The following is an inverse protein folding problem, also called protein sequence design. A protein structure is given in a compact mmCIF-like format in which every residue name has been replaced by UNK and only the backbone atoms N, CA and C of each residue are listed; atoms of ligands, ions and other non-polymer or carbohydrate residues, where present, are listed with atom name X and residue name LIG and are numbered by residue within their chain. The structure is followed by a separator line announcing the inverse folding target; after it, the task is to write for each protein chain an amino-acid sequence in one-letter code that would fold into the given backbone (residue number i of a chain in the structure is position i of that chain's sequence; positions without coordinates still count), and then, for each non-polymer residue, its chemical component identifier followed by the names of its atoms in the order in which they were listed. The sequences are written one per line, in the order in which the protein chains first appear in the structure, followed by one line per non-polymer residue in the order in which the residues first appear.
data_IF_651837918265
#
_entry.id   IF_651837918265
#
_cell.length_a   1.000
_cell.length_b   1.000
_cell.length_c   1.000
_cell.angle_alpha   90.00
_cell.angle_beta   90.00
_cell.angle_gamma   90.00
#
_symmetry.space_group_name_H-M   'P 1'
#
loop_
_entity.id
_entity.type
_entity.pdbx_description
1 polymer ?
#
# COMPACT_ATOMS: atom_id res chain seq x y z
N UNK A 1 6.70 1.95 20.89
CA UNK A 1 5.54 1.24 19.93
C UNK A 1 5.39 0.12 19.54
N UNK A 2 4.38 -0.86 19.73
CA UNK A 2 4.11 -2.05 19.32
C UNK A 2 3.71 -1.86 17.57
N UNK A 3 4.80 -2.25 16.70
CA UNK A 3 4.78 -2.53 15.08
C UNK A 3 3.15 -3.20 14.98
N UNK A 4 2.24 -2.80 13.79
CA UNK A 4 1.25 -2.96 13.57
C UNK A 4 1.11 -4.60 13.03
N UNK A 5 0.02 -5.41 13.31
CA UNK A 5 0.28 -6.74 12.49
C UNK A 5 0.11 -6.57 11.05
N UNK A 6 0.70 -7.38 10.33
CA UNK A 6 0.94 -7.59 9.04
C UNK A 6 -0.24 -7.69 8.48
N UNK A 7 -0.88 -6.94 6.84
CA UNK A 7 -1.71 -7.05 6.16
C UNK A 7 -1.37 -7.77 4.88
N UNK A 8 -2.06 -7.97 3.95
CA UNK A 8 -1.90 -8.70 2.48
C UNK A 8 -3.03 -7.68 1.76
N UNK A 9 -2.25 -6.95 0.58
CA UNK A 9 -2.83 -6.27 -0.40
C UNK A 9 -3.16 -7.80 -1.48
N UNK A 10 -5.08 -7.60 -1.34
CA UNK A 10 -6.04 -8.33 -1.88
C UNK A 10 -5.48 -8.25 -3.78
N UNK A 11 -5.21 -7.32 -3.86
CA UNK A 11 -4.67 -7.13 -5.39
C UNK A 11 -4.19 -8.03 -5.76
N UNK A 12 -2.54 -8.64 -4.87
CA UNK A 12 -1.82 -10.05 -5.47
C UNK A 12 -2.69 -10.92 -6.00
N UNK A 13 -3.75 -11.38 -5.21
CA UNK A 13 -4.57 -12.19 -5.68
C UNK A 13 -5.84 -12.40 -6.37
N UNK A 14 -6.31 -11.24 -6.82
CA UNK A 14 -7.12 -10.54 -7.70
C UNK A 14 -8.11 -12.09 -8.50
N UNK A 15 -6.91 -12.26 -9.04
CA UNK A 15 -7.65 -14.08 -10.38
C UNK A 15 -8.35 -15.06 -9.19
N UNK A 16 -7.04 -15.29 -7.82
CA UNK A 16 -8.11 -16.11 -7.36
C UNK A 16 -9.38 -15.41 -6.62
N UNK A 17 -9.19 -14.48 -6.31
CA UNK A 17 -10.76 -13.82 -5.62
C UNK A 17 -12.08 -14.14 -6.61
N UNK A 18 -11.16 -13.51 -7.85
CA UNK A 18 -12.79 -13.94 -9.16
C UNK A 18 -12.87 -15.20 -9.23
N UNK A 19 -12.01 -16.12 -8.81
CA UNK A 19 -12.18 -17.52 -8.76
C UNK A 19 -13.27 -18.26 -7.84
N UNK A 20 -12.61 -17.61 -6.46
CA UNK A 20 -13.18 -18.00 -5.58
C UNK A 20 -12.54 -17.33 -4.56
N UNK A 21 -13.80 -15.80 -3.99
CA UNK A 21 -13.39 -14.65 -2.61
C UNK A 21 -13.06 -16.00 -1.16
N UNK A 22 -14.13 -16.65 -0.99
CA UNK A 22 -14.31 -17.48 -0.05
C UNK A 22 -12.71 -18.48 0.15
N UNK A 23 -12.69 -19.31 -0.96
CA UNK A 23 -11.46 -19.95 -0.45
C UNK A 23 -10.18 -19.27 -0.50
N UNK A 24 -9.90 -18.50 -1.22
CA UNK A 24 -9.19 -17.42 -1.02
C UNK A 24 -8.82 -16.66 0.44
N UNK A 25 -9.86 -15.76 0.84
CA UNK A 25 -9.78 -15.53 2.00
C UNK A 25 -9.78 -16.30 3.43
N UNK A 26 -10.16 -17.02 3.15
CA UNK A 26 -9.96 -18.76 4.12
C UNK A 26 -8.41 -19.15 3.88
N UNK A 27 -8.27 -19.39 2.82
CA UNK A 27 -6.18 -19.52 2.76
C UNK A 27 -5.55 -18.33 3.41
N UNK A 28 -5.72 -16.98 3.40
CA UNK A 28 -5.11 -15.72 3.74
C UNK A 28 -5.01 -15.98 5.47
N UNK A 29 -6.46 -16.13 5.81
CA UNK A 29 -6.74 -16.28 7.18
C UNK A 29 -6.25 -17.41 7.96
N UNK A 30 -5.94 -19.05 7.17
CA UNK A 30 -4.98 -20.27 7.57
C UNK A 30 -3.71 -19.82 7.98
N UNK A 31 -3.49 -18.60 7.04
CA UNK A 31 -1.89 -18.55 6.65
C UNK A 31 -1.61 -17.47 8.16
N UNK A 32 -2.48 -17.04 8.88
CA UNK A 32 -2.12 -16.23 9.85
C UNK A 32 -2.54 -14.84 9.84
N UNK A 33 -2.83 -14.32 9.03
CA UNK A 33 -3.31 -13.02 8.43
C UNK A 33 -4.25 -12.82 9.67
N UNK A 34 -4.08 -11.31 10.24
CA UNK A 34 -5.16 -10.82 11.00
C UNK A 34 -5.96 -9.79 9.69
N UNK A 35 -5.17 -9.15 9.23
CA UNK A 35 -5.79 -8.23 8.60
C UNK A 35 -5.40 -8.28 6.66
N UNK A 36 -6.36 -7.45 5.93
CA UNK A 36 -6.29 -7.73 3.91
C UNK A 36 -6.23 -6.03 3.77
N UNK A 37 -5.70 -6.18 2.86
CA UNK A 37 -5.69 -4.11 2.17
C UNK A 37 -6.54 -4.71 1.23
N UNK A 38 -8.20 -4.35 1.11
CA UNK A 38 -9.21 -4.24 -0.28
C UNK A 38 -8.46 -2.97 -1.00
N UNK A 39 -8.61 -3.48 -2.28
CA UNK A 39 -8.57 -2.75 -3.65
C UNK A 39 -9.70 -1.91 -4.65
N UNK A 40 -9.94 -1.02 -5.03
CA UNK A 40 -10.96 -1.39 -6.10
C UNK A 40 -12.05 -0.53 -5.70
N UNK A 41 -11.76 -0.08 -4.15
CA UNK A 41 -13.22 0.79 -3.81
C UNK A 41 -13.38 2.51 -4.05
N UNK A 42 -14.52 2.53 -4.64
CA UNK A 42 -15.96 1.89 -3.73
C UNK A 42 -16.31 0.35 -4.70
N UNK A 43 -15.82 -0.24 -5.54
CA UNK A 43 -16.55 -1.43 -6.69
C UNK A 43 -16.01 -2.36 -6.56
N UNK A 44 -15.47 -2.58 -5.10
CA UNK A 44 -14.79 -4.06 -4.61
C UNK A 44 -16.36 -4.94 -4.69
N UNK A 45 -16.06 -6.11 -4.98
CA UNK A 45 -17.44 -7.48 -4.80
C UNK A 45 -18.06 -7.65 -3.43
N UNK A 46 -18.84 -7.66 -3.82
CA UNK A 46 -20.08 -7.96 -2.52
C UNK A 46 -19.26 -9.65 -1.85
N UNK A 47 -18.77 -10.30 -2.98
CA UNK A 47 -18.34 -11.52 -2.40
C UNK A 47 -16.67 -11.54 -1.83
N UNK A 48 -16.30 -10.43 -2.14
CA UNK A 48 -15.06 -10.38 -1.15
C UNK A 48 -15.20 -9.74 -0.06
N UNK A 49 -16.46 -8.89 0.23
CA UNK A 49 -16.32 -8.17 1.70
C UNK A 49 -17.26 -9.15 2.74
N UNK A 50 -18.18 -10.14 1.72
CA UNK A 50 -18.81 -11.32 2.77
C UNK A 50 -17.85 -12.10 3.51
N UNK A 51 -16.75 -12.29 2.27
CA UNK A 51 -15.49 -13.07 2.93
C UNK A 51 -14.47 -12.81 4.20
N UNK A 52 -14.04 -11.70 3.75
CA UNK A 52 -13.54 -10.59 4.61
C UNK A 52 -14.42 -11.08 6.41
N UNK A 53 -15.12 -10.27 5.78
CA UNK A 53 -16.27 -10.24 7.11
C UNK A 53 -16.33 -11.57 7.86
N UNK A 54 -16.50 -12.85 6.97
CA UNK A 54 -16.69 -14.04 7.96
C UNK A 54 -15.42 -14.46 8.33
N UNK A 55 -14.10 -14.27 8.04
CA UNK A 55 -12.93 -14.78 8.57
C UNK A 55 -12.39 -13.74 9.94
N UNK A 56 -13.27 -12.48 9.76
CA UNK A 56 -12.99 -11.49 10.93
C UNK A 56 -11.56 -10.63 10.70
N UNK A 57 -11.28 -10.23 9.78
CA UNK A 57 -10.04 -10.27 8.97
C UNK A 57 -10.30 -8.54 8.94
N UNK A 58 -9.75 -7.53 9.54
CA UNK A 58 -9.23 -6.32 9.72
C UNK A 58 -9.11 -5.40 8.45
N UNK A 59 -9.49 -4.50 8.26
CA UNK A 59 -9.42 -3.74 6.88
C UNK A 59 -8.74 -2.44 7.28
N UNK A 60 -7.52 -2.12 7.79
CA UNK A 60 -6.75 -1.20 8.54
C UNK A 60 -6.44 0.03 7.24
N UNK A 61 -6.14 -0.77 6.07
CA UNK A 61 -5.73 0.08 5.10
C UNK A 61 -6.64 -0.30 3.77
N UNK A 62 -7.14 0.69 3.06
CA UNK A 62 -7.43 0.10 1.54
C UNK A 62 -7.33 0.84 0.26
N UNK A 63 -7.05 0.35 -0.94
CA UNK A 63 -6.80 1.16 -2.50
C UNK A 63 -8.14 1.59 -2.80
N UNK A 64 -8.43 2.74 -2.87
CA UNK A 64 -9.81 3.38 -3.84
C UNK A 64 -9.30 4.71 -3.98
N UNK A 65 -10.35 4.87 -5.34
CA UNK A 65 -10.77 6.11 -6.14
C UNK A 65 -10.92 7.20 -5.25
N UNK A 66 -9.97 7.50 -4.44
CA UNK A 66 -10.41 8.66 -3.40
C UNK A 66 -10.57 10.20 -4.25
N UNK A 67 -9.86 10.28 -5.16
CA UNK A 67 -9.34 11.97 -5.89
C UNK A 67 -10.53 11.67 -7.21
N UNK A 68 -11.16 10.55 -7.15
CA UNK A 68 -12.05 10.49 -8.83
C UNK A 68 -13.43 10.60 -8.01
N UNK A 69 -14.15 9.39 -7.03
CA UNK A 69 -15.04 9.26 -6.51
C UNK A 69 -15.30 9.37 -5.13
N UNK A 70 -14.97 10.57 -4.45
CA UNK A 70 -14.55 11.08 -3.22
C UNK A 70 -15.56 10.25 -2.20
N UNK A 71 -17.07 10.27 -2.43
CA UNK A 71 -18.19 10.30 -1.55
C UNK A 71 -18.23 8.94 -1.52
N UNK A 72 -18.53 8.41 -2.94
CA UNK A 72 -18.82 7.06 -3.11
C UNK A 72 -17.89 6.17 -2.05
N UNK A 73 -16.13 6.01 -2.50
CA UNK A 73 -15.16 5.77 -1.59
C UNK A 73 -15.22 5.82 -0.36
N UNK A 74 -15.02 7.12 0.00
CA UNK A 74 -15.70 7.14 1.83
C UNK A 74 -16.99 6.29 2.48
N UNK A 75 -17.88 6.03 1.50
CA UNK A 75 -19.05 5.41 1.98
C UNK A 75 -18.88 4.14 1.75
N UNK A 76 -18.11 3.22 1.08
CA UNK A 76 -17.98 2.25 0.88
C UNK A 76 -16.60 1.89 2.05
N UNK A 77 -15.64 2.34 2.53
CA UNK A 77 -14.57 2.05 3.30
C UNK A 77 -15.22 2.40 4.76
N UNK A 78 -16.25 3.42 4.94
CA UNK A 78 -16.54 3.21 6.39
C UNK A 78 -17.53 2.29 6.42
N UNK A 79 -18.49 1.63 5.43
CA UNK A 79 -19.09 0.26 5.39
C UNK A 79 -18.41 -0.98 5.85
N UNK A 80 -16.87 -1.00 5.39
CA UNK A 80 -15.50 -2.04 5.38
C UNK A 80 -15.21 -1.30 6.63
N UNK A 81 -15.21 -0.82 7.67
CA UNK A 81 -14.31 -0.50 8.58
C UNK A 81 -13.08 -0.12 8.47
N UNK A 82 -12.91 0.47 7.23
CA UNK A 82 -11.25 1.32 6.48
C UNK A 82 -11.06 2.45 7.57
N UNK A 83 -9.64 2.55 8.01
CA UNK A 83 -8.92 3.12 8.71
C UNK A 83 -8.41 4.23 7.65
N UNK A 84 -7.68 3.89 6.76
CA UNK A 84 -7.03 4.93 5.89
C UNK A 84 -7.33 4.50 4.95
N UNK A 85 -8.25 5.54 3.31
CA UNK A 85 -8.19 5.50 1.87
C UNK A 85 -6.92 5.87 1.30
N UNK A 86 -6.37 4.45 0.45
CA UNK A 86 -4.95 4.77 0.30
C UNK A 86 -5.65 5.11 -1.57
N UNK A 87 -5.13 6.63 -2.02
CA UNK A 87 -5.32 6.20 -3.43
C UNK A 87 -3.44 5.99 -4.08
N UNK A 88 -4.28 5.20 -4.91
CA UNK A 88 -3.26 4.15 -5.36
C UNK A 88 -2.47 4.23 -6.57
N UNK A 89 -2.75 5.22 -7.06
CA UNK A 89 -2.23 5.91 -8.65
C UNK A 89 -2.60 7.09 -9.15
N UNK A 90 -1.88 7.24 -9.56
CA UNK A 90 -1.75 9.06 -10.22
C UNK A 90 -1.21 8.80 -12.02
N UNK A 91 -1.19 9.10 -12.79
CA UNK A 91 -0.74 9.71 -14.09
C UNK A 91 0.57 10.11 -13.81
N UNK A 92 1.61 9.61 -14.49
CA UNK A 92 2.83 10.66 -14.18
C UNK A 92 3.20 11.60 -14.38
N UNK A 93 2.77 12.04 -15.64
CA UNK A 93 2.10 13.62 -15.94
C UNK A 93 2.23 14.44 -14.95
N UNK A 94 1.47 13.83 -13.90
CA UNK A 94 1.14 14.81 -12.69
C UNK A 94 2.19 15.43 -11.74
N UNK A 95 3.34 14.24 -11.89
CA UNK A 95 4.86 14.38 -11.27
C UNK A 95 6.15 15.55 -12.10
N UNK A 96 5.35 15.89 -13.35
CA UNK A 96 6.33 16.47 -13.85
C UNK A 96 7.17 17.59 -13.22
N UNK A 97 6.38 18.26 -13.21
CA UNK A 97 6.72 20.08 -12.62
C UNK A 97 5.69 20.17 -10.65
N UNK A 98 6.36 20.40 -10.59
CA UNK A 98 5.85 21.29 -8.57
C UNK A 98 4.03 22.31 -8.73
N UNK A 99 3.74 22.63 -9.78
CA UNK A 99 2.76 23.12 -10.19
C UNK A 99 1.71 21.93 -10.07
N UNK A 100 1.76 20.96 -11.01
CA UNK A 100 1.33 19.91 -11.51
C UNK A 100 1.27 18.86 -10.07
N UNK A 101 2.02 18.90 -9.39
CA UNK A 101 2.49 17.80 -7.94
C UNK A 101 0.90 18.73 -6.95
N UNK A 102 1.40 20.46 -7.00
CA UNK A 102 0.43 20.83 -5.27
C UNK A 102 -0.62 21.16 -6.34
N UNK A 103 -1.30 20.49 -7.42
CA UNK A 103 -2.74 20.43 -7.91
C UNK A 103 -2.98 18.58 -7.06
N UNK A 104 -2.44 17.94 -7.51
CA UNK A 104 -2.55 16.45 -6.21
C UNK A 104 -2.73 16.73 -4.93
N UNK A 105 -1.53 17.49 -4.31
CA UNK A 105 -1.32 18.10 -3.25
C UNK A 105 -3.00 18.44 -2.84
N UNK A 106 -3.50 19.47 -3.31
CA UNK A 106 -4.91 19.90 -3.19
C UNK A 106 -5.52 18.93 -2.86
N UNK A 107 -5.84 18.23 -4.27
CA UNK A 107 -7.33 17.36 -4.20
C UNK A 107 -6.87 16.13 -3.03
N UNK A 108 -5.69 15.80 -2.83
CA UNK A 108 -5.77 15.01 -1.65
C UNK A 108 -5.88 15.51 -0.23
N UNK A 109 -5.63 16.91 -0.05
CA UNK A 109 -5.99 17.45 1.21
C UNK A 109 -7.61 17.84 1.31
N UNK A 110 -8.03 17.93 0.26
CA UNK A 110 -9.23 18.00 0.16
C UNK A 110 -9.97 17.05 0.13
N UNK A 111 -10.15 15.90 -0.08
CA UNK A 111 -10.79 14.24 0.01
C UNK A 111 -9.94 13.93 1.64
N UNK A 112 -9.00 14.14 2.34
CA UNK A 112 -8.75 14.19 3.93
C UNK A 112 -9.48 15.06 4.77
N UNK A 113 -9.57 16.12 4.15
CA UNK A 113 -10.72 16.99 4.35
C UNK A 113 -12.54 15.98 4.64
N UNK A 114 -12.48 15.84 3.60
CA UNK A 114 -13.93 15.49 3.65
C UNK A 114 -14.28 13.73 4.09
N UNK A 115 -12.94 13.13 4.01
CA UNK A 115 -12.81 11.87 4.89
C UNK A 115 -12.91 11.97 6.15
N UNK A 116 -12.08 12.72 6.80
CA UNK A 116 -12.07 13.13 8.22
C UNK A 116 -13.58 13.34 9.08
N UNK A 117 -14.54 13.37 9.02
CA UNK A 117 -15.49 13.94 9.32
C UNK A 117 -16.73 12.35 9.72
N UNK A 118 -16.01 11.21 8.84
CA UNK A 118 -16.41 9.86 9.17
C UNK A 118 -15.06 9.22 10.04
N UNK A 119 -14.20 9.80 10.49
CA UNK A 119 -13.16 9.45 11.36
C UNK A 119 -12.27 8.50 10.32
N UNK A 120 -12.01 8.71 9.15
CA UNK A 120 -11.13 7.92 8.07
C UNK A 120 -9.89 8.73 7.54
N UNK A 121 -9.32 8.76 7.27
CA UNK A 121 -8.18 9.29 6.84
C UNK A 121 -7.96 8.98 5.32
N UNK A 122 -6.71 9.72 4.62
CA UNK A 122 -6.64 9.09 3.20
C UNK A 122 -4.81 9.89 3.01
N UNK A 123 -4.35 8.59 2.12
CA UNK A 123 -2.74 8.11 2.19
C UNK A 123 -3.27 8.27 0.26
N UNK A 124 -1.32 8.72 0.54
CA UNK A 124 -1.28 7.98 -1.14
C UNK A 124 -0.21 6.81 -1.16
N UNK A 125 -0.38 6.33 -2.64
CA UNK A 125 1.17 5.32 -2.41
C UNK A 125 1.66 5.62 -3.90
N UNK A 126 2.80 4.89 -3.67
CA UNK A 126 3.94 5.42 -4.98
C UNK A 126 4.14 4.13 -6.22
N UNK A 127 4.02 4.36 -6.79
CA UNK A 127 5.25 3.36 -8.29
C UNK A 127 6.67 4.48 -8.36
N UNK A 128 7.63 3.67 -9.54
CA UNK A 128 8.66 4.65 -9.50
C UNK A 128 8.19 5.75 -10.01
N UNK A 129 7.79 6.25 -10.92
CA UNK A 129 7.50 7.62 -11.41
C UNK A 129 7.82 8.98 -10.37
N UNK A 130 6.69 8.71 -9.27
CA UNK A 130 6.77 9.52 -7.91
C UNK A 130 8.22 9.93 -7.20
N UNK A 131 9.20 9.01 -7.68
CA UNK A 131 10.39 8.65 -7.31
C UNK A 131 11.77 8.84 -8.35
N UNK A 132 11.33 8.39 -9.41
CA UNK A 132 12.40 9.01 -10.81
C UNK A 132 12.17 10.14 -10.77
N UNK A 133 10.81 11.07 -11.00
CA UNK A 133 10.71 12.42 -11.26
C UNK A 133 11.15 13.38 -10.01
N UNK A 134 11.92 14.10 -10.41
CA UNK A 134 12.59 15.23 -9.30
C UNK A 134 12.36 16.61 -9.50
N UNK A 135 12.16 17.14 -8.59
CA UNK A 135 12.05 18.54 -8.27
C UNK A 135 12.99 19.18 -7.79
N UNK A 136 14.22 20.28 -8.78
CA UNK A 136 15.23 21.09 -7.74
C UNK A 136 16.28 19.53 -7.34
N UNK A 137 16.09 18.50 -7.56
CA UNK A 137 17.09 17.16 -6.84
C UNK A 137 16.37 16.29 -6.08
N UNK A 138 14.38 17.06 -5.68
CA UNK A 138 14.27 16.26 -4.70
C UNK A 138 12.60 15.18 -5.36
N UNK A 139 12.94 14.36 -4.92
CA UNK A 139 11.80 13.14 -5.22
C UNK A 139 10.30 13.61 -5.27
N UNK A 140 10.07 13.17 -6.56
CA UNK A 140 8.33 14.12 -6.60
C UNK A 140 7.15 13.81 -5.34
N UNK A 141 7.55 12.45 -4.89
CA UNK A 141 7.02 12.17 -3.61
C UNK A 141 7.05 13.04 -2.56
N UNK A 142 8.30 13.22 -2.27
CA UNK A 142 8.62 13.87 -1.35
C UNK A 142 8.30 15.48 -0.98
N UNK A 143 8.21 15.90 -2.80
CA UNK A 143 7.58 16.98 -3.14
C UNK A 143 6.14 17.61 -2.61
N UNK A 144 5.64 15.76 -3.07
CA UNK A 144 4.24 15.65 -2.88
C UNK A 144 3.89 15.77 -1.47
N UNK A 145 4.51 15.16 -0.38
CA UNK A 145 4.65 15.49 0.81
C UNK A 145 4.41 16.56 1.78
N UNK A 146 5.67 17.84 1.18
CA UNK A 146 6.00 18.81 1.31
C UNK A 146 4.31 19.94 1.13
N UNK A 147 3.62 19.48 0.53
CA UNK A 147 2.80 20.15 -0.40
C UNK A 147 1.53 19.89 0.00
N UNK A 148 1.05 18.37 0.81
CA UNK A 148 0.10 17.95 1.59
C UNK A 148 -0.09 18.61 2.78
N UNK A 149 -1.14 19.12 3.18
CA UNK A 149 -1.36 19.28 4.77
C UNK A 149 -1.09 17.41 5.64
N UNK A 150 -0.68 17.85 6.44
CA UNK A 150 -0.17 16.46 7.48
C UNK A 150 -1.18 15.41 8.13
N UNK A 151 -2.39 15.79 7.44
CA UNK A 151 -3.13 14.78 7.69
C UNK A 151 -3.44 13.53 6.38
N UNK A 152 -2.96 14.36 5.09
CA UNK A 152 -2.47 12.90 4.39
C UNK A 152 -1.30 12.18 4.55
N UNK A 153 -1.65 10.67 4.40
CA UNK A 153 -0.65 10.15 5.14
C UNK A 153 0.05 9.29 3.72
N UNK A 154 0.72 8.57 3.86
CA UNK A 154 1.55 7.83 3.02
C UNK A 154 1.56 6.17 3.07
N UNK A 155 1.51 5.49 1.68
CA UNK A 155 2.11 4.23 1.73
C UNK A 155 3.09 3.81 1.08
N UNK A 156 4.12 3.36 1.67
CA UNK A 156 5.81 3.10 0.78
C UNK A 156 5.72 2.14 -0.12
N UNK A 157 5.65 1.53 -1.25
CA UNK A 157 5.88 0.84 -2.48
C UNK A 157 7.90 0.66 -2.12
N UNK A 158 8.02 0.12 -1.14
CA UNK A 158 9.51 -0.47 -1.48
C UNK A 158 10.69 -0.88 -2.47
N UNK A 159 9.68 -1.89 -3.06
CA UNK A 159 10.15 -2.03 -4.60
C UNK A 159 9.92 -1.14 -5.67
N UNK A 160 8.90 -0.60 -5.28
CA UNK A 160 9.17 0.68 -6.75
C UNK A 160 9.97 1.53 -6.32
N UNK A 161 9.86 2.36 -5.25
CA UNK A 161 11.25 3.48 -4.56
C UNK A 161 12.50 2.48 -5.20
N UNK A 162 13.27 0.97 -4.93
CA UNK A 162 13.80 0.56 -5.70
C UNK A 162 14.05 0.63 -7.24
N UNK A 163 13.28 0.24 -7.97
CA UNK A 163 13.41 0.26 -9.04
C UNK A 163 13.47 1.59 -9.89
N UNK A 164 12.68 2.59 -8.95
CA UNK A 164 13.26 4.39 -9.02
C UNK A 164 14.74 4.69 -9.41
N UNK A 165 15.36 3.47 -8.56
CA UNK A 165 17.02 4.18 -8.14
C UNK A 165 17.40 4.95 -6.67
N UNK A 166 15.96 4.97 -5.96
CA UNK A 166 16.50 5.56 -4.81
C UNK A 166 16.43 4.49 -3.75
N UNK A 167 17.32 4.70 -2.58
CA UNK A 167 17.00 4.09 -0.85
C UNK A 167 15.42 4.21 -0.78
N UNK A 168 14.88 3.12 -0.27
CA UNK A 168 13.34 3.15 -0.18
C UNK A 168 13.80 3.13 1.61
N UNK A 169 14.60 3.23 2.39
CA UNK A 169 14.78 3.70 3.30
C UNK A 169 15.12 4.76 3.91
N UNK A 170 15.68 5.50 3.24
CA UNK A 170 15.75 7.34 3.08
C UNK A 170 14.26 7.58 2.70
N UNK A 171 13.33 7.45 1.95
CA UNK A 171 12.55 7.82 1.33
C UNK A 171 11.86 7.42 3.01
N UNK A 172 11.39 6.18 3.51
CA UNK A 172 10.54 6.18 4.80
C UNK A 172 10.99 7.12 5.86
N UNK A 173 12.31 7.24 5.96
CA UNK A 173 12.65 7.99 7.14
C UNK A 173 12.64 9.41 6.86
N UNK A 174 12.15 9.95 5.79
CA UNK A 174 11.72 11.09 5.07
C UNK A 174 10.24 11.67 5.10
N UNK A 175 9.62 10.36 5.34
CA UNK A 175 8.03 10.53 5.43
C UNK A 175 7.76 10.82 6.65
N UNK A 176 8.71 9.61 7.09
CA UNK A 176 8.03 9.59 9.65
C UNK A 176 7.12 9.39 9.17
N UNK A 177 6.31 9.81 10.88
CA UNK A 177 4.81 9.61 11.27
C UNK A 177 3.99 9.51 10.06
N UNK A 178 4.11 9.80 9.48
CA UNK A 178 3.13 10.11 7.79
C UNK A 178 3.17 8.37 7.01
N UNK A 179 4.40 8.16 7.32
CA UNK A 179 4.40 6.82 6.43
C UNK A 179 3.64 5.47 7.52
N UNK A 180 2.35 5.26 6.99
CA UNK A 180 1.51 4.61 8.22
C UNK A 180 1.77 3.06 7.60
N UNK A 181 1.85 2.83 5.97
CA UNK A 181 2.20 1.23 5.67
C UNK A 181 3.37 1.01 4.58
N UNK A 182 3.62 -0.02 4.54
CA UNK A 182 5.08 -0.68 3.43
C UNK A 182 4.34 -1.49 3.05
N UNK A 183 4.38 -1.52 1.53
CA UNK A 183 4.17 -2.63 0.83
C UNK A 183 5.56 -3.28 0.82
N UNK A 184 5.38 -4.66 1.57
CA UNK A 184 6.84 -5.41 1.26
C UNK A 184 6.83 -6.42 0.41
N UNK A 185 7.32 -6.08 -0.78
CA UNK A 185 7.18 -6.58 -2.01
C UNK A 185 9.23 -6.71 -2.58
N UNK A 186 9.19 -7.77 -2.87
CA UNK A 186 10.98 -8.08 -3.08
C UNK A 186 11.44 -8.48 -4.83
N UNK A 187 12.53 -8.44 -5.53
CA UNK A 187 12.77 -8.68 -6.67
C UNK A 187 13.88 -8.09 -6.90
N UNK A 188 14.28 -8.12 -8.47
CA UNK A 188 15.42 -7.60 -9.11
C UNK A 188 14.95 -6.13 -9.34
N UNK A 189 15.31 -4.80 -8.66
CA UNK A 189 14.94 -3.81 -9.20
C UNK A 189 14.73 -3.40 -10.81
N UNK A 190 16.20 -3.75 -11.44
CA UNK A 190 16.46 -3.78 -12.65
C UNK A 190 15.75 -5.09 -13.62
N UNK A 191 14.90 -5.96 -12.92
CA UNK A 191 14.23 -6.90 -13.88
C UNK A 191 12.37 -6.57 -14.17
N UNK A 192 11.80 -7.54 -14.00
CA UNK A 192 10.55 -7.12 -14.55
C UNK A 192 9.71 -7.14 -13.87
N UNK A 193 8.27 -7.22 -13.57
CA UNK A 193 7.57 -7.45 -12.39
C UNK A 193 6.93 -9.04 -12.15
N UNK A 194 7.55 -9.91 -13.19
CA UNK A 194 6.98 -11.15 -13.09
C UNK A 194 8.23 -11.96 -12.59
N UNK A 195 9.49 -11.18 -12.46
CA UNK A 195 10.57 -11.64 -11.34
C UNK A 195 10.59 -11.41 -10.00
N UNK A 196 9.37 -11.10 -9.67
CA UNK A 196 9.45 -10.80 -8.35
C UNK A 196 9.02 -12.13 -7.28
N UNK A 197 9.89 -11.51 -6.37
CA UNK A 197 10.10 -13.21 -5.43
C UNK A 197 9.29 -12.86 -4.34
N UNK A 198 9.36 -13.78 -3.52
CA UNK A 198 9.29 -13.64 -1.56
C UNK A 198 10.55 -13.26 -0.84
N UNK A 199 9.86 -12.34 0.26
CA UNK A 199 10.72 -11.56 1.09
C UNK A 199 11.76 -11.49 1.42
N UNK A 200 12.55 -10.91 0.93
CA UNK A 200 14.42 -11.50 1.73
C UNK A 200 15.16 -12.29 0.83
N UNK A 201 14.36 -13.37 -0.70
CA UNK A 201 14.68 -13.26 -1.66
C UNK A 201 15.35 -12.68 -2.80
N UNK A 202 15.03 -11.41 -2.65
CA UNK A 202 15.66 -10.17 -3.79
C UNK A 202 16.68 -9.35 -3.39
N UNK A 203 16.89 -7.99 -3.83
CA UNK A 203 17.41 -7.28 -3.78
C UNK A 203 17.44 -6.15 -3.00
N UNK A 204 15.89 -5.72 -2.95
CA UNK A 204 15.24 -4.91 -2.20
C UNK A 204 15.65 -5.07 -0.73
N UNK A 205 16.36 -3.44 0.20
CA UNK A 205 16.23 -3.78 1.64
C UNK A 205 15.66 -3.75 2.71
N UNK A 206 14.60 -4.39 2.16
CA UNK A 206 12.79 -4.55 3.21
C UNK A 206 13.34 -4.32 5.15
N UNK A 207 14.92 -5.61 4.89
CA UNK A 207 14.69 -5.04 6.99
C UNK A 207 15.37 -3.80 6.92
N UNK A 208 16.07 -3.11 6.11
CA UNK A 208 16.39 -1.74 6.75
C UNK A 208 15.07 -0.82 6.60
N UNK A 209 14.44 -0.79 5.20
CA UNK A 209 13.41 -0.22 4.62
C UNK A 209 12.19 -0.38 6.48
N UNK A 210 11.40 -1.58 6.79
CA UNK A 210 10.90 -2.03 8.31
C UNK A 210 11.66 -1.62 9.30
N UNK A 211 12.66 -1.15 9.35
CA UNK A 211 13.53 -0.72 10.84
C UNK A 211 13.62 0.94 10.74
N UNK A 212 13.17 1.39 9.46
CA UNK A 212 13.45 2.91 9.37
C UNK A 212 11.92 3.64 9.93
N UNK A 213 10.79 2.61 9.87
CA UNK A 213 9.57 3.37 10.17
C UNK A 213 8.35 1.78 10.86
N UNK A 214 8.97 1.54 12.19
CA UNK A 214 8.62 0.69 13.15
C UNK A 214 6.93 0.89 13.15
N UNK A 215 6.47 2.02 13.18
CA UNK A 215 5.05 2.17 13.62
C UNK A 215 4.05 2.20 12.15
N UNK A 216 4.66 1.92 10.77
CA UNK A 216 4.17 1.73 9.76
C UNK A 216 3.77 0.05 9.35
N UNK A 217 3.13 -0.13 9.38
CA UNK A 217 2.32 -1.76 8.51
C UNK A 217 2.85 -2.22 7.49
N UNK A 218 3.70 -3.75 7.55
CA UNK A 218 3.88 -4.35 6.81
C UNK A 218 2.61 -5.17 6.05
N UNK A 219 2.68 -4.55 5.08
CA UNK A 219 1.85 -5.12 3.69
C UNK A 219 2.16 -6.37 2.64
N UNK A 220 2.19 -7.36 2.91
CA UNK A 220 2.58 -8.20 1.81
C UNK A 220 1.97 -8.03 0.28
N UNK A 221 2.83 -7.64 -0.41
CA UNK A 221 2.64 -7.26 -2.03
C UNK A 221 3.17 -8.11 -3.27
N UNK A 222 2.55 -8.68 -4.09
CA UNK A 222 2.94 -9.15 -5.27
C UNK A 222 2.29 -8.31 -7.07
N UNK A 223 2.70 -7.81 -7.71
CA UNK A 223 2.23 -6.88 -8.86
C UNK A 223 1.46 -8.39 -9.55
N UNK A 224 2.36 -9.68 -9.47
CA UNK A 224 2.43 -11.16 -10.49
C UNK A 224 2.80 -11.94 -9.29
N UNK A 225 1.82 -12.63 -8.74
CA UNK A 225 2.51 -13.49 -7.69
C UNK A 225 3.55 -14.75 -7.90
N UNK A 226 4.75 -14.63 -7.91
CA UNK A 226 5.61 -16.26 -8.42
C UNK A 226 5.19 -17.06 -8.43
N UNK A 227 4.56 -18.29 -8.66
CA UNK A 227 4.15 -19.75 -8.95
C UNK A 227 2.83 -19.81 -9.30
N UNK A 228 2.65 -21.10 -9.04
CA UNK A 228 0.83 -21.38 -8.81
C UNK A 228 0.91 -21.75 -7.09
N UNK A 229 -0.70 -20.61 -7.27
CA UNK A 229 -0.98 -20.97 -5.63
C UNK A 229 -0.08 -19.56 -4.89
N UNK A 230 -0.47 -19.45 -3.12
CA UNK A 230 -0.18 -18.32 -2.45
C UNK A 230 1.32 -18.71 -1.49
N UNK A 231 1.67 -19.65 -2.03
CA UNK A 231 3.17 -20.07 -1.15
C UNK A 231 4.06 -19.27 -0.89
N UNK A 232 4.13 -18.38 -2.36
CA UNK A 232 4.63 -16.75 -2.02
C UNK A 232 4.57 -15.49 -0.88
N UNK A 233 3.46 -15.51 -0.70
CA UNK A 233 2.52 -14.89 0.06
C UNK A 233 2.91 -15.57 1.78
N UNK A 234 2.65 -16.65 1.83
CA UNK A 234 2.93 -17.45 2.84
C UNK A 234 5.01 -17.43 3.39
N UNK A 235 6.01 -17.18 2.08
CA UNK A 235 7.15 -17.52 2.83
C UNK A 235 7.42 -15.98 2.96
N UNK A 236 6.81 -14.86 2.06
CA UNK A 236 6.95 -13.49 2.61
C UNK A 236 6.33 -13.40 3.83
N UNK A 237 5.27 -13.55 4.56
CA UNK A 237 4.41 -13.26 5.67
C UNK A 237 5.48 -14.26 6.73
N UNK A 238 5.68 -15.13 6.84
CA UNK A 238 6.80 -15.63 7.60
C UNK A 238 8.25 -15.26 7.50
N UNK A 239 8.71 -14.76 6.70
CA UNK A 239 10.05 -13.64 6.57
C UNK A 239 9.81 -12.01 7.17
N UNK A 240 8.58 -11.65 7.33
CA UNK A 240 7.88 -10.70 7.85
C UNK A 240 8.29 -10.48 9.29
N UNK A 241 7.45 -11.95 9.89
CA UNK A 241 7.30 -12.04 10.91
C UNK A 241 8.65 -12.53 11.22
N UNK A 242 9.41 -12.68 11.09
CA UNK A 242 11.02 -12.66 11.54
C UNK A 242 11.96 -11.93 11.60
N UNK A 243 11.70 -11.02 10.91
CA UNK A 243 11.70 -9.04 10.70
C UNK A 243 11.21 -8.55 11.78
N UNK A 244 10.30 -8.69 11.69
CA UNK A 244 9.66 -7.72 13.16
C UNK A 244 8.97 -8.24 14.59
N UNK A 245 9.49 -9.22 14.51
CA UNK A 245 9.52 -9.89 15.65
C UNK A 245 8.81 -10.75 17.05
N UNK A 246 9.99 -10.58 16.87
CA UNK A 246 9.67 -11.37 17.53
C UNK A 246 9.97 -10.63 18.99
#
# INVERSE_FOLDING_TARGET
MTRPPMSVQLYTVRDHLEADAAATIAALAAMGFTAVEPFGLPDLPTTVREAVAAHGLATPTAHGSILARTAETITAAAELGVQTIIEPYQDPARFADRESIAAVAAELTAAAEAAAVHGIAVGYHNHDAELSSTIDGVPALLVLAELTDDRVLFELDAYWAAVAGVDPAEIATALGERLVAIHVKDGDPSGTVEQQVPAGHGSVPLAEVLAAAPHARPVVEFDIIPGEGLDAIAASAQWVTEQVGA
#
